data_IF_171550879617
#
_entry.id   IF_171550879617
#
_cell.length_a   1.000
_cell.length_b   1.000
_cell.length_c   1.000
_cell.angle_alpha   90.00
_cell.angle_beta   90.00
_cell.angle_gamma   90.00
#
_symmetry.space_group_name_H-M   'P 1'
#
loop_
_entity.id
_entity.type
_entity.pdbx_description
1 polymer ?
#
# COMPACT_ATOMS: atom_id res chain seq x y z
N UNK A 1 2.67 11.89 -10.99
CA UNK A 1 1.58 12.97 -9.90
C UNK A 1 2.12 14.77 -10.52
N UNK A 2 2.91 14.37 -10.68
CA UNK A 2 3.52 16.31 -10.57
C UNK A 2 2.88 16.86 -12.10
N UNK A 3 2.39 15.93 -12.90
CA UNK A 3 1.13 16.46 -13.97
C UNK A 3 0.36 17.15 -13.83
N UNK A 4 -0.07 16.50 -12.71
CA UNK A 4 -1.48 16.77 -11.59
C UNK A 4 -2.00 17.67 -10.70
N UNK A 5 -0.70 17.12 -10.06
CA UNK A 5 -0.76 18.30 -8.76
C UNK A 5 0.42 19.24 -8.21
N UNK A 6 1.61 19.19 -8.93
CA UNK A 6 2.80 20.17 -8.82
C UNK A 6 2.56 21.38 -7.99
N UNK A 7 1.22 22.24 -8.53
CA UNK A 7 1.01 23.34 -8.36
C UNK A 7 -0.47 23.14 -7.40
N UNK A 8 -0.69 22.17 -6.98
CA UNK A 8 -1.87 21.99 -5.76
C UNK A 8 -1.85 20.55 -5.12
N UNK A 9 -0.67 20.62 -4.78
CA UNK A 9 -0.47 19.68 -3.11
C UNK A 9 -1.55 20.20 -2.58
N UNK A 10 -1.63 21.22 -1.91
CA UNK A 10 -2.58 21.81 -1.15
C UNK A 10 -4.41 20.91 -0.83
N UNK A 11 -4.44 20.71 -2.12
CA UNK A 11 -5.89 20.81 -2.74
C UNK A 11 -5.91 18.85 -2.70
N UNK A 12 -4.89 18.36 -3.21
CA UNK A 12 -4.69 16.80 -2.65
C UNK A 12 -4.61 16.23 -1.27
N UNK A 13 -3.57 16.95 -0.67
CA UNK A 13 -3.89 16.91 0.80
C UNK A 13 -5.19 16.97 1.74
N UNK A 14 -6.15 18.07 1.03
CA UNK A 14 -7.17 18.59 1.55
C UNK A 14 -8.16 17.41 1.35
N UNK A 15 -8.28 17.33 -0.16
CA UNK A 15 -9.08 16.14 -0.72
C UNK A 15 -9.10 14.47 -0.11
N UNK A 16 -7.48 14.02 0.21
CA UNK A 16 -7.15 12.49 1.04
C UNK A 16 -8.05 13.12 2.40
N UNK A 17 -7.94 13.99 3.38
CA UNK A 17 -7.80 14.06 4.54
C UNK A 17 -8.74 13.27 5.29
N UNK A 18 -10.12 13.74 4.11
CA UNK A 18 -11.41 12.97 4.59
C UNK A 18 -11.54 11.36 4.59
N UNK A 19 -11.19 11.20 3.46
CA UNK A 19 -11.02 9.86 3.10
C UNK A 19 -10.31 8.88 3.93
N UNK A 20 -8.97 9.24 4.40
CA UNK A 20 -8.10 9.01 5.55
C UNK A 20 -8.53 9.20 6.85
N UNK A 21 -9.32 9.77 7.06
CA UNK A 21 -10.34 9.79 8.73
C UNK A 21 -11.35 8.64 8.33
N UNK A 22 -11.67 8.30 7.34
CA UNK A 22 -12.92 7.66 7.56
C UNK A 22 -12.07 5.96 6.96
N UNK A 23 -10.96 5.97 6.66
CA UNK A 23 -10.76 4.21 6.44
C UNK A 23 -9.92 3.59 7.15
N UNK A 24 -10.28 2.45 7.03
CA UNK A 24 -9.73 1.48 8.05
C UNK A 24 -8.80 0.49 7.95
N UNK A 25 -8.28 0.90 6.16
CA UNK A 25 -6.85 0.37 6.03
C UNK A 25 -6.78 1.43 4.47
N UNK A 26 -5.25 1.51 4.59
CA UNK A 26 -5.04 3.01 3.52
C UNK A 26 -4.14 2.23 3.00
N UNK A 27 -3.86 2.45 1.40
CA UNK A 27 -2.94 2.39 0.65
C UNK A 27 -2.34 3.48 0.05
N UNK A 28 -1.10 3.76 0.41
CA UNK A 28 -0.36 4.37 -0.62
C UNK A 28 0.97 4.01 -1.22
N UNK A 29 1.29 5.43 -2.08
CA UNK A 29 2.64 5.12 -2.52
C UNK A 29 3.44 5.60 -1.84
N UNK A 30 4.54 5.71 -1.50
CA UNK A 30 6.03 6.01 -0.67
C UNK A 30 5.64 7.75 -0.88
N UNK A 31 6.15 7.73 -2.28
CA UNK A 31 5.35 9.78 -2.60
C UNK A 31 4.11 9.98 -2.16
N UNK A 32 3.52 9.40 -2.03
CA UNK A 32 1.87 9.91 -1.61
C UNK A 32 2.13 10.42 -0.18
N UNK A 33 2.82 9.25 0.45
CA UNK A 33 2.64 9.35 1.95
C UNK A 33 4.01 10.78 2.42
N UNK A 34 4.85 10.64 1.32
CA UNK A 34 5.58 11.92 2.02
C UNK A 34 4.83 13.23 1.35
N UNK A 35 4.16 13.49 0.26
CA UNK A 35 3.36 14.18 -0.15
C UNK A 35 1.89 15.32 0.66
N UNK A 36 1.70 14.05 1.34
CA UNK A 36 0.65 13.81 2.51
C UNK A 36 1.05 14.72 3.65
N UNK A 37 2.60 14.20 4.59
CA UNK A 37 3.29 14.14 5.32
C UNK A 37 3.87 15.58 5.60
N UNK A 38 4.19 15.89 4.33
CA UNK A 38 5.10 17.07 3.74
C UNK A 38 6.68 16.89 4.69
N UNK A 39 6.79 15.49 4.46
CA UNK A 39 8.06 15.33 4.95
C UNK A 39 8.80 13.99 3.70
N UNK A 40 10.06 14.17 4.50
CA UNK A 40 11.36 13.27 3.45
C UNK A 40 11.73 12.28 4.38
N UNK A 41 11.30 12.07 5.52
CA UNK A 41 11.63 11.16 6.93
C UNK A 41 10.15 9.96 7.02
N UNK A 42 10.77 8.97 6.77
CA UNK A 42 10.13 7.99 7.18
C UNK A 42 9.47 7.62 8.59
N UNK A 43 10.21 8.28 9.37
CA UNK A 43 10.07 8.28 10.91
C UNK A 43 8.56 9.54 10.98
N UNK A 44 9.43 10.61 10.55
CA UNK A 44 8.59 11.89 10.58
C UNK A 44 6.97 11.58 10.23
N UNK A 45 7.11 11.02 9.07
CA UNK A 45 5.93 10.46 8.14
C UNK A 45 5.19 9.59 8.82
N UNK A 46 5.40 8.28 9.21
CA UNK A 46 5.03 7.43 10.28
C UNK A 46 4.56 8.08 12.02
N UNK A 47 5.09 9.41 12.00
CA UNK A 47 4.47 10.12 13.19
C UNK A 47 3.73 10.58 12.70
N UNK A 48 3.28 11.76 11.83
CA UNK A 48 2.37 11.92 11.23
C UNK A 48 1.18 11.62 11.33
N UNK A 49 1.06 10.42 10.10
CA UNK A 49 0.24 9.61 9.99
C UNK A 49 -0.08 9.16 11.39
N UNK A 50 0.18 8.66 12.20
CA UNK A 50 -0.19 8.25 13.64
C UNK A 50 -0.67 9.38 14.70
N UNK A 51 -0.50 10.56 14.80
CA UNK A 51 -1.11 11.54 15.44
C UNK A 51 -2.54 11.84 14.54
N UNK A 52 -2.54 11.95 13.03
CA UNK A 52 -3.43 12.51 12.51
C UNK A 52 -4.61 11.40 12.19
N UNK A 53 -4.34 10.39 11.84
CA UNK A 53 -5.18 9.02 11.52
C UNK A 53 -5.25 7.91 12.52
N UNK A 54 -6.13 7.00 12.41
CA UNK A 54 -6.62 5.45 12.83
C UNK A 54 -6.56 4.65 12.48
N UNK A 55 -6.44 4.09 11.13
CA UNK A 55 -6.48 3.38 10.11
C UNK A 55 -5.21 2.75 10.04
N UNK A 56 -4.74 1.78 9.69
CA UNK A 56 -3.51 0.81 9.31
C UNK A 56 -3.31 1.26 7.57
N UNK A 57 -1.92 1.58 7.47
CA UNK A 57 -1.52 1.99 6.43
C UNK A 57 -0.40 1.04 5.86
N UNK A 58 -0.85 1.06 4.87
CA UNK A 58 0.42 0.02 3.88
C UNK A 58 0.90 0.87 2.68
N UNK A 59 2.33 0.99 3.27
CA UNK A 59 3.10 2.17 1.65
C UNK A 59 3.85 1.75 0.90
N UNK A 60 3.85 1.37 -0.46
CA UNK A 60 4.41 0.48 -0.84
C UNK A 60 5.80 0.91 -1.33
N UNK A 61 6.94 0.65 -1.03
CA UNK A 61 8.22 1.17 -1.11
C UNK A 61 9.09 0.35 -3.00
N UNK A 62 7.60 0.29 -3.63
CA UNK A 62 8.64 -0.40 -4.92
C UNK A 62 9.57 -1.88 -4.35
N UNK A 63 10.33 -2.02 -5.29
CA UNK A 63 11.12 -3.48 -5.08
C UNK A 63 11.62 -3.77 -3.40
N UNK A 64 11.86 -2.89 -2.54
CA UNK A 64 12.22 -2.62 -0.77
C UNK A 64 10.98 -3.59 -0.23
N UNK A 65 9.91 -3.47 -1.29
CA UNK A 65 7.99 -3.93 -0.32
C UNK A 65 7.24 -2.80 -0.28
N UNK A 66 6.54 -3.15 1.58
CA UNK A 66 5.94 -2.08 1.85
C UNK A 66 5.93 -2.07 3.04
N UNK A 67 6.14 -1.05 3.71
CA UNK A 67 6.07 -0.51 5.05
C UNK A 67 4.45 -0.53 5.48
N UNK A 68 4.25 -1.30 6.55
CA UNK A 68 3.43 -1.29 7.46
C UNK A 68 2.92 -1.18 8.80
N UNK A 69 1.94 -0.03 8.95
CA UNK A 69 1.62 0.54 10.36
C UNK A 69 0.65 1.12 10.97
N UNK A 70 0.28 0.85 12.21
CA UNK A 70 -0.68 1.41 12.92
C UNK A 70 -0.38 2.30 14.28
N UNK A 71 -1.21 2.63 14.71
CA UNK A 71 -0.86 3.70 16.52
C UNK A 71 -0.08 2.67 17.27
N UNK A 72 -0.13 1.08 17.57
CA UNK A 72 0.68 0.41 17.61
C UNK A 72 2.00 -0.49 17.35
N UNK A 73 1.98 -0.77 16.19
CA UNK A 73 3.02 -1.28 15.64
C UNK A 73 3.37 -0.81 13.81
N UNK A 74 4.57 -0.98 13.75
CA UNK A 74 5.11 -1.12 12.46
C UNK A 74 6.21 -2.08 11.79
N UNK A 75 6.29 -2.27 10.45
CA UNK A 75 7.28 -3.11 10.19
C UNK A 75 7.83 -2.80 8.51
N UNK A 76 8.50 -3.05 8.22
CA UNK A 76 8.60 -3.36 6.56
C UNK A 76 9.18 -4.79 6.27
N UNK A 77 8.15 -5.02 5.23
CA UNK A 77 8.15 -6.39 4.92
C UNK A 77 8.52 -6.47 3.52
N UNK A 78 9.28 -7.19 3.04
CA UNK A 78 10.32 -7.01 1.54
C UNK A 78 9.31 -7.77 0.42
N UNK A 79 9.38 -7.32 -0.93
CA UNK A 79 8.47 -7.49 -1.63
C UNK A 79 10.04 -8.47 -2.55
N UNK A 80 9.10 -9.99 -3.36
CA UNK A 80 10.27 -10.82 -4.28
C UNK A 80 10.70 -9.99 -4.62
N UNK A 81 12.21 -10.45 -5.14
CA UNK A 81 13.18 -9.82 -6.37
C UNK A 81 12.95 -10.48 -7.47
N UNK A 82 12.32 -9.58 -8.47
CA UNK A 82 11.79 -9.85 -9.75
C UNK A 82 12.72 -9.40 -10.78
N UNK A 83 12.80 -9.56 -12.20
CA UNK A 83 13.18 -8.95 -13.18
C UNK A 83 12.32 -7.67 -13.66
N UNK A 84 12.02 -6.67 -14.00
CA UNK A 84 11.26 -5.59 -13.60
C UNK A 84 10.82 -5.35 -15.47
N UNK A 85 9.90 -5.62 -16.32
CA UNK A 85 9.39 -5.21 -17.37
C UNK A 85 8.58 -3.60 -17.71
N UNK A 86 8.07 -4.01 -16.83
CA UNK A 86 6.85 -2.74 -16.44
C UNK A 86 6.11 -2.59 -15.45
N UNK A 87 6.23 -1.75 -14.86
CA UNK A 87 5.43 -0.87 -13.46
C UNK A 87 4.23 -0.76 -12.75
N UNK A 88 3.74 -0.52 -14.16
CA UNK A 88 2.06 0.02 -14.58
C UNK A 88 0.93 -1.31 -14.12
N UNK A 89 0.22 -0.83 -12.96
CA UNK A 89 -0.68 -1.68 -12.40
C UNK A 89 -0.40 -2.29 -11.17
N UNK A 90 0.98 -2.36 -10.64
CA UNK A 90 1.84 -3.13 -9.72
C UNK A 90 0.92 -2.41 -8.17
N UNK A 91 0.68 -1.14 -8.07
CA UNK A 91 -0.25 -0.49 -7.07
C UNK A 91 -1.43 -0.74 -6.77
N UNK A 92 -2.22 -1.86 -8.07
CA UNK A 92 -4.07 -1.27 -7.91
C UNK A 92 -3.78 -3.01 -7.49
N UNK A 93 -2.69 -3.78 -8.11
CA UNK A 93 -2.32 -5.05 -8.30
C UNK A 93 -2.36 -5.64 -6.66
N UNK A 94 -1.11 -4.65 -5.95
CA UNK A 94 -0.94 -4.99 -4.47
C UNK A 94 -2.29 -4.59 -3.95
N UNK A 95 -3.56 -3.47 -4.11
CA UNK A 95 -4.13 -3.37 -3.01
C UNK A 95 -5.18 -4.67 -3.31
N UNK A 96 -5.43 -5.18 -4.62
CA UNK A 96 -6.47 -5.92 -5.22
C UNK A 96 -5.70 -7.28 -4.34
N UNK A 97 -5.15 -7.34 -4.23
CA UNK A 97 -4.45 -9.11 -3.82
C UNK A 97 -4.86 -8.76 -1.82
N UNK A 98 -4.39 -7.47 -1.76
CA UNK A 98 -4.57 -6.99 -0.18
C UNK A 98 -5.70 -7.31 0.53
N UNK A 99 -6.82 -6.96 -0.58
CA UNK A 99 -8.16 -6.90 -0.40
C UNK A 99 -8.89 -8.08 -0.59
N UNK A 100 -8.14 -8.78 -1.24
CA UNK A 100 -9.07 -10.16 -1.68
C UNK A 100 -8.25 -11.09 -0.74
N UNK A 101 -7.49 -10.96 0.46
CA UNK A 101 -6.97 -11.36 1.69
C UNK A 101 -8.03 -11.19 2.31
N UNK A 102 -8.76 -10.00 2.48
CA UNK A 102 -9.34 -9.60 3.58
C UNK A 102 -10.96 -10.18 3.25
N UNK A 103 -11.62 -10.41 1.98
CA UNK A 103 -13.00 -10.15 1.23
C UNK A 103 -13.63 -11.38 2.26
N UNK A 104 -12.99 -12.57 2.00
CA UNK A 104 -13.87 -13.60 2.77
C UNK A 104 -13.64 -13.97 4.33
N UNK A 105 -13.18 -12.87 4.97
CA UNK A 105 -13.36 -12.57 6.75
C UNK A 105 -14.24 -12.28 7.05
N UNK A 106 -14.48 -12.68 8.67
CA UNK A 106 -16.00 -12.19 8.91
C UNK A 106 -15.64 -10.88 9.61
N UNK A 107 -14.94 -10.50 10.00
CA UNK A 107 -14.13 -9.10 10.57
C UNK A 107 -12.80 -8.69 10.30
N UNK A 108 -12.91 -8.31 9.01
CA UNK A 108 -11.66 -7.78 8.59
C UNK A 108 -11.03 -6.65 9.26
N UNK A 109 -11.84 -5.48 9.77
CA UNK A 109 -11.33 -4.72 10.96
C UNK A 109 -10.87 -5.11 11.87
N UNK A 110 -10.66 -5.87 12.13
CA UNK A 110 -9.85 -6.91 13.30
C UNK A 110 -8.60 -7.33 12.52
N UNK A 111 -8.80 -7.21 11.81
CA UNK A 111 -7.48 -8.64 10.47
C UNK A 111 -6.80 -7.28 10.06
N UNK A 112 -7.12 -6.22 9.74
CA UNK A 112 -6.45 -4.72 9.29
C UNK A 112 -5.43 -4.06 11.03
N UNK A 113 -5.94 -4.80 12.08
CA UNK A 113 -5.34 -4.43 13.09
C UNK A 113 -4.31 -4.97 13.60
N UNK A 114 -4.17 -6.48 13.25
CA UNK A 114 -3.69 -7.38 13.66
C UNK A 114 -2.30 -7.64 13.07
N UNK A 115 -1.51 -7.33 14.13
CA UNK A 115 0.12 -6.96 13.52
C UNK A 115 0.72 -8.55 12.41
N UNK A 116 0.11 -10.06 13.01
CA UNK A 116 0.39 -11.03 12.81
C UNK A 116 -0.28 -11.51 11.07
N UNK A 117 -1.34 -10.79 10.85
CA UNK A 117 -2.53 -11.27 10.04
C UNK A 117 -1.83 -10.17 8.95
N UNK A 118 -1.69 -8.89 9.12
CA UNK A 118 -0.97 -8.21 8.09
C UNK A 118 0.16 -8.62 7.09
N UNK A 119 1.04 -8.88 8.17
CA UNK A 119 2.11 -9.10 7.41
C UNK A 119 2.16 -10.60 6.85
N UNK A 120 1.25 -11.20 6.97
CA UNK A 120 0.69 -12.51 6.03
C UNK A 120 0.21 -12.01 4.64
N UNK A 121 -0.69 -11.14 4.75
CA UNK A 121 -1.70 -10.60 3.87
C UNK A 121 -0.94 -9.80 2.86
N UNK A 122 -0.23 -8.78 3.31
CA UNK A 122 1.10 -8.09 2.23
C UNK A 122 2.06 -8.59 2.17
N UNK A 123 2.91 -9.70 2.34
CA UNK A 123 3.39 -11.08 1.53
C UNK A 123 2.75 -10.91 0.20
N UNK A 124 1.23 -11.35 0.30
CA UNK A 124 0.72 -11.90 -0.73
C UNK A 124 0.57 -11.08 -1.48
N UNK A 125 0.41 -9.76 -1.00
CA UNK A 125 0.11 -8.31 -1.99
C UNK A 125 1.64 -8.02 -2.26
N UNK A 126 2.80 -8.57 -2.17
CA UNK A 126 4.29 -7.75 -2.66
C UNK A 126 4.31 -9.26 -3.78
N UNK A 127 3.57 -10.30 -3.76
CA UNK A 127 3.91 -11.26 -4.85
C UNK A 127 3.18 -11.31 -5.63
N UNK A 128 2.06 -10.91 -5.51
CA UNK A 128 1.05 -10.62 -6.81
C UNK A 128 1.22 -9.21 -7.38
N UNK A 129 2.29 -8.07 -6.86
CA UNK A 129 2.29 -6.79 -7.24
C UNK A 129 3.92 -7.01 -7.94
N UNK A 130 4.81 -7.89 -7.60
CA UNK A 130 6.22 -8.51 -8.23
C UNK A 130 6.03 -9.14 -9.14
N UNK A 131 5.06 -10.09 -9.74
CA UNK A 131 4.34 -11.04 -10.69
C UNK A 131 4.07 -9.82 -11.65
N UNK A 132 3.39 -8.95 -11.35
CA UNK A 132 2.69 -7.67 -12.26
C UNK A 132 3.83 -7.34 -13.20
N UNK A 133 5.08 -6.61 -12.40
CA UNK A 133 6.25 -6.45 -12.80
C UNK A 133 6.92 -6.64 -13.73
N UNK A 134 6.87 -8.26 -14.09
CA UNK A 134 7.55 -8.90 -14.82
C UNK A 134 6.76 -9.20 -16.48
N UNK A 135 5.85 -8.73 -16.65
CA UNK A 135 5.18 -8.60 -17.78
C UNK A 135 4.95 -7.29 -18.50
N UNK A 136 4.77 -7.03 -19.62
CA UNK A 136 4.04 -5.58 -20.08
C UNK A 136 2.55 -5.32 -20.08
N UNK A 137 2.05 -4.27 -19.44
CA UNK A 137 0.64 -4.05 -19.00
C UNK A 137 0.23 -4.75 -17.83
N UNK A 138 -0.71 -3.87 -16.84
CA UNK A 138 -1.61 -4.18 -15.66
C UNK A 138 -2.42 -5.41 -15.79
N UNK A 139 -2.82 -5.83 -17.24
CA UNK A 139 -3.69 -6.73 -17.04
C UNK A 139 -3.48 -8.39 -17.25
N UNK A 140 -2.29 -8.00 -18.54
CA UNK A 140 -2.12 -9.42 -19.05
C UNK A 140 -1.15 -9.96 -18.24
N UNK A 141 -0.91 -9.33 -16.98
CA UNK A 141 0.23 -10.24 -15.88
C UNK A 141 -0.92 -10.50 -14.26
N UNK A 142 -2.23 -10.04 -14.37
CA UNK A 142 -3.25 -10.81 -13.44
C UNK A 142 -2.97 -12.45 -13.89
N UNK A 143 -2.69 -12.64 -12.76
CA UNK A 143 -2.64 -14.29 -12.76
C UNK A 143 -4.01 -15.41 -11.76
N UNK A 144 -4.45 -15.93 -12.16
CA UNK A 144 -5.41 -16.55 -11.39
C UNK A 144 -4.70 -17.45 -10.37
N UNK A 145 -5.66 -17.87 -9.11
CA UNK A 145 -4.99 -18.56 -8.19
C UNK A 145 -4.12 -19.86 -8.50
N UNK A 146 -4.30 -20.45 -9.67
CA UNK A 146 -3.54 -22.05 -9.80
C UNK A 146 -2.14 -21.18 -10.08
N UNK A 147 -1.88 -19.50 -10.56
CA UNK A 147 -0.52 -19.50 -10.67
C UNK A 147 0.64 -19.25 -9.89
N UNK A 148 -0.20 -18.61 -8.62
CA UNK A 148 0.65 -18.10 -7.07
C UNK A 148 1.01 -19.03 -6.05
N UNK A 149 0.67 -20.34 -6.66
CA UNK A 149 1.04 -21.32 -5.76
C UNK A 149 2.68 -22.13 -5.94
#
# INVERSE_FOLDING_TARGET
>A
RDAFWSEKSDVFRESCDEFLRLADLIKLSEEEAFLISETNSEMEMITYFRENYRGTFAVTLGSRGALVFNDKWEMTIPAPKVKVVDTTGAGDAFIGALLFELSDKEKPQDLVKSQKDMIKYVESANKVASGICTELGALSALKTKIDIQ
#
